data_IF_569272929148
#
_entry.id   IF_569272929148
#
_cell.length_a   1.000
_cell.length_b   1.000
_cell.length_c   1.000
_cell.angle_alpha   90.00
_cell.angle_beta   90.00
_cell.angle_gamma   90.00
#
_symmetry.space_group_name_H-M   'P 1'
#
loop_
_entity.id
_entity.type
_entity.pdbx_description
1 polymer ?
#
# COMPACT_ATOMS: atom_id res chain seq x y z
N UNK A 1 3.25 17.08 -14.14
CA UNK A 1 4.37 16.41 -13.74
C UNK A 1 3.41 14.74 -13.76
N UNK A 2 3.46 13.68 -13.69
CA UNK A 2 2.83 12.49 -12.98
C UNK A 2 2.33 12.33 -11.37
N UNK A 3 1.57 12.40 -11.71
CA UNK A 3 1.13 11.43 -9.76
C UNK A 3 1.95 10.52 -9.21
N UNK A 4 2.18 9.54 -10.08
CA UNK A 4 2.80 8.61 -9.15
C UNK A 4 4.18 8.42 -10.29
N UNK A 5 5.03 7.61 -9.71
CA UNK A 5 6.19 7.64 -10.42
C UNK A 5 6.66 5.96 -11.53
N UNK A 6 6.95 5.85 -12.61
CA UNK A 6 7.26 4.40 -13.11
C UNK A 6 7.44 3.59 -12.11
N UNK A 7 8.82 3.69 -11.04
CA UNK A 7 9.08 2.71 -10.25
C UNK A 7 7.85 2.51 -8.87
N UNK A 8 7.13 3.48 -8.68
CA UNK A 8 5.62 3.05 -8.29
C UNK A 8 4.82 2.10 -8.60
N UNK A 9 4.29 2.01 -10.35
CA UNK A 9 3.50 1.38 -11.25
C UNK A 9 4.31 0.04 -11.00
N UNK A 10 6.08 -0.09 -11.20
CA UNK A 10 6.39 -1.75 -10.95
C UNK A 10 5.94 -2.57 -9.49
N UNK A 11 6.04 -1.08 -8.71
CA UNK A 11 5.90 -1.97 -7.31
C UNK A 11 4.56 -2.08 -7.25
N UNK A 12 3.32 -1.72 -7.42
CA UNK A 12 2.50 -1.87 -7.37
C UNK A 12 1.73 -3.87 -8.34
N UNK A 13 2.72 -3.18 -9.98
CA UNK A 13 2.42 -4.51 -10.56
C UNK A 13 3.05 -5.83 -9.88
N UNK A 14 4.66 -5.72 -9.45
CA UNK A 14 4.80 -7.03 -8.68
C UNK A 14 3.74 -7.33 -7.36
N UNK A 15 3.85 -6.51 -6.45
CA UNK A 15 2.42 -6.98 -5.37
C UNK A 15 1.54 -7.26 -6.44
N UNK A 16 1.00 -7.39 -7.17
CA UNK A 16 -0.98 -7.38 -7.81
C UNK A 16 -0.12 -9.18 -8.44
N UNK A 17 0.98 -8.97 -8.80
CA UNK A 17 1.34 -10.98 -9.42
C UNK A 17 1.94 -11.60 -8.19
N UNK A 18 2.41 -11.04 -7.36
CA UNK A 18 3.00 -11.92 -5.75
C UNK A 18 1.47 -12.46 -5.37
N UNK A 19 0.11 -11.14 -5.50
CA UNK A 19 -1.07 -11.62 -4.38
C UNK A 19 -1.29 -12.92 -5.78
N UNK A 20 -1.59 -12.59 -6.98
CA UNK A 20 -2.24 -13.85 -8.15
C UNK A 20 -1.60 -15.21 -7.44
N UNK A 21 -0.05 -15.30 -7.45
CA UNK A 21 0.70 -16.06 -7.26
C UNK A 21 0.32 -17.29 -5.72
N UNK A 22 -0.96 -16.08 -4.54
CA UNK A 22 -1.24 -16.19 -3.14
C UNK A 22 0.02 -16.39 -2.49
N UNK A 23 1.43 -15.87 -2.46
CA UNK A 23 2.34 -15.77 -1.89
C UNK A 23 2.52 -14.13 -1.06
N UNK A 24 1.72 -13.14 -1.53
CA UNK A 24 1.24 -12.20 -1.21
C UNK A 24 1.17 -12.11 0.35
N UNK A 25 2.20 -11.64 1.17
CA UNK A 25 1.60 -11.60 2.49
C UNK A 25 1.79 -10.36 3.43
N UNK A 26 0.74 -10.03 4.26
CA UNK A 26 0.30 -9.01 4.90
C UNK A 26 1.85 -8.73 6.68
N UNK A 27 2.17 -7.65 6.64
CA UNK A 27 3.48 -7.49 7.35
C UNK A 27 3.20 -7.75 8.44
N UNK A 28 2.96 -7.09 9.91
CA UNK A 28 2.84 -7.85 10.98
C UNK A 28 2.31 -8.92 11.58
N UNK A 29 0.92 -9.78 10.49
CA UNK A 29 0.66 -10.43 10.70
C UNK A 29 0.64 -11.54 10.06
N UNK A 30 1.26 -11.62 9.20
CA UNK A 30 2.13 -12.82 8.43
C UNK A 30 1.02 -13.18 7.23
N UNK A 31 -0.47 -12.94 7.44
CA UNK A 31 -1.63 -13.49 6.87
C UNK A 31 -1.52 -13.08 5.21
N UNK A 32 -1.74 -14.47 4.51
CA UNK A 32 -2.33 -14.05 2.89
C UNK A 32 -3.15 -12.78 2.89
N UNK A 33 -2.67 -12.35 2.33
CA UNK A 33 -3.45 -11.32 1.19
C UNK A 33 -4.85 -11.26 0.26
N UNK A 34 -5.90 -11.59 0.84
CA UNK A 34 -7.43 -11.73 0.30
C UNK A 34 -7.72 -10.96 -1.22
N UNK A 35 -7.57 -9.55 -0.77
CA UNK A 35 -7.97 -8.79 -1.75
C UNK A 35 -7.50 -7.97 -2.22
N UNK A 36 -7.29 -7.92 -3.48
CA UNK A 36 -6.00 -7.15 -4.55
C UNK A 36 -6.41 -5.55 -4.58
N UNK A 37 -7.24 -4.91 -3.76
CA UNK A 37 -7.28 -3.49 -3.33
C UNK A 37 -5.66 -3.88 -1.94
N UNK A 38 -5.65 -4.53 -1.27
CA UNK A 38 -4.92 -4.98 -0.17
C UNK A 38 -3.46 -4.64 -0.68
N UNK A 39 -3.64 -5.39 -1.83
CA UNK A 39 -2.11 -5.80 -2.68
C UNK A 39 -1.59 -4.82 -3.06
N UNK A 40 -2.68 -3.30 -3.86
CA UNK A 40 -2.26 -2.12 -4.61
C UNK A 40 -1.57 -1.40 -3.41
N UNK A 41 -2.35 -1.93 -2.29
CA UNK A 41 -2.04 -0.81 -0.91
C UNK A 41 -0.46 -1.40 -0.72
N UNK A 42 -0.31 -2.27 -0.67
CA UNK A 42 0.87 -2.92 0.10
C UNK A 42 2.40 -2.57 -0.46
N UNK A 43 1.91 -2.80 -2.66
CA UNK A 43 3.01 -2.04 -3.33
C UNK A 43 3.16 -0.88 -3.48
N UNK A 44 2.01 0.17 -2.83
CA UNK A 44 2.06 1.56 -2.89
C UNK A 44 2.86 2.06 -1.72
N UNK A 45 2.94 0.99 -0.42
CA UNK A 45 3.49 1.28 0.66
C UNK A 45 5.17 0.84 0.16
N UNK A 46 5.52 -0.38 -0.32
CA UNK A 46 6.96 -0.90 -0.70
C UNK A 46 7.52 0.39 -1.65
N UNK A 47 6.81 0.94 -2.36
CA UNK A 47 6.86 2.55 -3.26
C UNK A 47 7.87 3.21 -2.64
N UNK A 48 6.95 3.69 -1.48
CA UNK A 48 7.12 5.02 -0.67
C UNK A 48 8.80 4.45 -0.03
N UNK A 49 8.40 3.04 0.56
CA UNK A 49 9.63 2.98 1.88
C UNK A 49 11.23 3.05 0.64
N UNK A 50 11.12 2.46 -1.14
CA UNK A 50 12.05 2.57 -1.53
C UNK A 50 12.27 4.03 -2.22
N UNK A 51 11.33 5.19 -2.25
CA UNK A 51 11.73 6.43 -2.09
C UNK A 51 11.39 6.77 -3.34
N UNK A 52 10.05 6.19 -4.11
CA UNK A 52 9.96 6.21 -5.25
C UNK A 52 8.56 7.38 -4.94
N UNK A 53 7.90 8.37 -6.37
CA UNK A 53 7.09 9.68 -6.08
C UNK A 53 5.71 8.68 -5.91
N UNK A 54 5.12 8.70 -4.74
CA UNK A 54 4.27 8.10 -4.51
C UNK A 54 3.09 9.09 -3.96
N UNK A 55 1.94 10.15 -4.03
CA UNK A 55 1.03 10.76 -3.28
C UNK A 55 1.06 10.81 -2.00
N UNK A 56 1.22 11.77 -1.10
CA UNK A 56 0.60 11.10 0.13
C UNK A 56 -0.69 10.77 0.49
N UNK A 57 -0.85 9.89 1.15
CA UNK A 57 -2.56 9.62 1.60
C UNK A 57 -3.33 11.02 2.57
N UNK A 58 -4.55 11.56 1.58
CA UNK A 58 -5.09 12.26 2.14
C UNK A 58 -5.33 12.29 3.27
N UNK A 59 -4.68 12.56 4.54
CA UNK A 59 -5.33 12.42 6.15
C UNK A 59 -6.67 13.18 6.05
N UNK A 60 -7.46 12.47 6.08
CA UNK A 60 -8.73 12.87 6.20
C UNK A 60 -8.40 13.79 7.83
N UNK A 61 -8.85 15.02 8.05
CA UNK A 61 -8.23 15.80 8.89
C UNK A 61 -8.91 15.26 10.47
N UNK A 62 -8.17 14.86 11.22
CA UNK A 62 -7.71 14.47 12.78
C UNK A 62 -9.10 14.62 13.13
N UNK A 63 -9.97 13.55 12.79
CA UNK A 63 -10.83 13.47 14.10
C UNK A 63 -10.56 13.27 15.19
N UNK A 64 -10.95 13.97 16.37
CA UNK A 64 -10.52 14.18 17.26
C UNK A 64 -10.92 13.01 18.00
N UNK A 65 -10.28 11.81 18.79
CA UNK A 65 -10.27 10.57 19.54
C UNK A 65 -11.24 11.56 20.64
N UNK A 66 -12.45 11.69 20.81
CA UNK A 66 -13.06 11.62 22.17
C UNK A 66 -12.64 10.29 22.89
N UNK A 67 -12.09 10.58 23.45
CA UNK A 67 -11.63 9.21 24.50
C UNK A 67 -12.94 9.90 25.62
N UNK A 68 -14.23 8.63 25.17
CA UNK A 68 -15.06 7.93 26.29
C UNK A 68 -14.42 7.31 27.05
N UNK A 69 -13.56 7.59 28.33
CA UNK A 69 -13.77 6.49 29.56
C UNK A 69 -14.12 6.99 30.51
#
# INVERSE_FOLDING_TARGET
MARYSKKSSESVGNAIDRYKKGTLKSGRSGKNVTSRAQAVAIGLSEARKKGAKVPKKSTPAARKRTSSR
#
